data_IF_158779545420
#
_entry.id   IF_158779545420
#
_cell.length_a   1.000
_cell.length_b   1.000
_cell.length_c   1.000
_cell.angle_alpha   90.00
_cell.angle_beta   90.00
_cell.angle_gamma   90.00
#
_symmetry.space_group_name_H-M   'P 1'
#
loop_
_entity.id
_entity.type
_entity.pdbx_description
1 polymer ?
#
# COMPACT_ATOMS: atom_id res chain seq x y z
N UNK A 1 31.42 -11.70 11.89
CA UNK A 1 30.03 -12.53 12.53
C UNK A 1 29.17 -10.67 11.64
N UNK A 2 28.19 -12.14 10.81
CA UNK A 2 27.21 -11.07 9.69
C UNK A 2 25.92 -11.83 9.99
N UNK A 3 25.70 -12.29 10.97
CA UNK A 3 24.52 -12.82 11.63
C UNK A 3 23.05 -11.64 12.28
N UNK A 4 23.52 -10.74 11.64
CA UNK A 4 22.84 -9.26 11.76
C UNK A 4 22.26 -8.45 10.85
N UNK A 5 23.23 -8.80 9.94
CA UNK A 5 23.11 -7.88 8.37
C UNK A 5 22.28 -8.21 7.84
N UNK A 6 20.62 -8.65 8.13
CA UNK A 6 19.61 -8.89 7.12
C UNK A 6 18.81 -7.53 7.39
N UNK A 7 17.99 -7.52 5.84
CA UNK A 7 17.36 -6.50 5.55
C UNK A 7 15.83 -6.99 6.71
N UNK A 8 15.05 -6.05 6.54
CA UNK A 8 13.68 -6.49 7.48
C UNK A 8 12.84 -6.16 6.29
N UNK A 9 11.74 -6.84 5.97
CA UNK A 9 10.75 -7.11 4.94
C UNK A 9 9.89 -6.02 5.97
N UNK A 10 8.90 -5.67 4.33
CA UNK A 10 8.12 -4.05 4.55
C UNK A 10 6.94 -4.44 4.93
N UNK A 11 6.16 -3.94 5.78
CA UNK A 11 5.22 -4.06 6.60
C UNK A 11 3.92 -3.92 4.91
N UNK A 12 2.71 -4.51 5.34
CA UNK A 12 1.76 -4.58 3.93
C UNK A 12 0.52 -4.97 5.10
N UNK A 13 -0.96 -4.31 4.82
CA UNK A 13 -1.93 -3.93 4.83
C UNK A 13 -2.73 -4.72 3.58
N UNK A 14 -3.88 -5.31 3.70
CA UNK A 14 -5.13 -5.48 2.90
C UNK A 14 -5.98 -4.35 3.14
N UNK A 15 -6.39 -3.49 1.34
CA UNK A 15 -7.39 -2.11 1.40
C UNK A 15 -8.59 -2.81 1.79
N UNK A 16 -9.49 -2.45 2.72
CA UNK A 16 -10.59 -2.78 2.68
C UNK A 16 -11.92 -2.59 1.32
N UNK A 17 -11.48 -1.51 0.75
CA UNK A 17 -12.25 -1.60 -1.02
C UNK A 17 -11.44 -2.10 -1.74
N UNK A 18 -10.45 -1.94 -2.23
CA UNK A 18 -9.55 -2.22 -3.15
C UNK A 18 -9.29 -3.94 -3.28
N UNK A 19 -8.97 -4.67 -2.00
CA UNK A 19 -8.72 -5.96 -1.76
C UNK A 19 -7.27 -6.05 -1.58
N UNK A 20 -6.73 -4.64 -2.34
CA UNK A 20 -5.32 -4.92 -2.56
C UNK A 20 -4.40 -4.76 -1.47
N UNK A 21 -3.26 -4.97 -1.78
CA UNK A 21 -1.79 -4.62 -0.97
C UNK A 21 -1.72 -3.25 -0.29
N UNK A 22 -1.78 -2.71 0.31
CA UNK A 22 -1.14 -1.32 0.13
C UNK A 22 -0.29 -1.79 2.14
N UNK A 23 0.18 0.25 1.67
CA UNK A 23 1.53 0.05 2.97
C UNK A 23 0.77 0.90 4.16
N UNK A 24 0.87 0.36 5.31
CA UNK A 24 0.64 1.20 6.35
C UNK A 24 0.61 2.87 6.20
N UNK A 25 -0.97 3.88 6.25
CA UNK A 25 -0.77 5.26 6.24
C UNK A 25 0.15 5.06 4.72
N UNK A 26 -0.32 5.00 3.49
CA UNK A 26 -0.22 5.31 1.93
C UNK A 26 -1.56 4.55 1.42
N UNK A 27 -1.52 5.74 0.36
CA UNK A 27 -2.90 5.63 -0.68
C UNK A 27 -2.54 4.61 -1.08
N UNK A 28 -3.99 4.20 -1.92
CA UNK A 28 -3.58 2.89 -3.07
C UNK A 28 -3.68 3.58 -3.81
N UNK A 29 -2.90 3.29 -4.98
CA UNK A 29 -2.56 3.91 -6.05
C UNK A 29 -3.70 3.59 -6.95
N UNK A 30 -4.22 2.20 -7.03
CA UNK A 30 -4.95 2.18 -8.22
C UNK A 30 -6.42 2.56 -8.06
N UNK A 31 -7.48 2.71 -6.57
CA UNK A 31 -8.20 2.76 -6.46
C UNK A 31 -7.75 5.06 -6.60
N UNK A 32 -6.92 5.45 -5.80
CA UNK A 32 -6.66 6.71 -5.60
C UNK A 32 -7.07 6.84 -3.76
N UNK A 33 -7.93 5.72 -3.40
CA UNK A 33 -8.30 6.12 -1.99
C UNK A 33 -7.28 6.37 -0.60
N UNK A 34 -7.85 6.53 0.01
CA UNK A 34 -6.94 6.37 1.68
C UNK A 34 -8.08 7.15 2.64
N UNK A 35 -8.80 5.60 3.58
CA UNK A 35 -9.47 5.87 4.94
C UNK A 35 -11.09 6.30 4.17
N UNK A 36 -11.18 5.91 3.03
CA UNK A 36 -13.42 6.58 2.59
C UNK A 36 -12.89 7.28 1.76
N UNK A 37 -12.11 8.17 1.30
CA UNK A 37 -12.06 9.29 0.50
C UNK A 37 -11.28 9.08 -0.37
N UNK A 38 -11.77 9.70 -1.44
CA UNK A 38 -11.04 10.07 -2.80
C UNK A 38 -9.72 11.10 -2.90
N UNK A 39 -8.61 10.69 -2.67
CA UNK A 39 -7.41 11.08 -2.28
C UNK A 39 -6.63 11.87 -3.84
N UNK A 40 -6.50 10.58 -4.99
CA UNK A 40 -6.07 10.94 -6.50
C UNK A 40 -7.67 10.75 -7.32
N UNK A 41 -7.36 11.18 -8.25
CA UNK A 41 -8.38 10.42 -9.77
C UNK A 41 -7.85 9.09 -9.86
N UNK A 42 -8.52 8.20 -9.94
CA UNK A 42 -8.66 7.00 -10.53
C UNK A 42 -7.34 6.52 -11.37
N UNK A 43 -6.62 5.67 -11.18
CA UNK A 43 -5.72 5.47 -12.53
C UNK A 43 -6.03 4.45 -13.36
N UNK A 44 -6.33 4.41 -14.47
CA UNK A 44 -6.75 3.12 -15.36
C UNK A 44 -5.61 2.85 -15.76
N UNK A 45 -5.23 1.20 -15.65
CA UNK A 45 -4.25 0.62 -16.10
C UNK A 45 -3.87 0.37 -17.29
N UNK A 46 -3.44 2.00 -17.74
CA UNK A 46 -3.13 1.31 -19.50
C UNK A 46 -1.68 0.84 -19.51
#
# INVERSE_FOLDING_TARGET
RRSHDRLAMNTYIEDANSGELRRPHHIDLKSGEYRGRQVLEPRDDI
#
